data_IF_574012637550
#
_entry.id   IF_574012637550
#
_cell.length_a   1.000
_cell.length_b   1.000
_cell.length_c   1.000
_cell.angle_alpha   90.00
_cell.angle_beta   90.00
_cell.angle_gamma   90.00
#
_symmetry.space_group_name_H-M   'P 1'
#
loop_
_entity.id
_entity.type
_entity.pdbx_description
1 polymer ?
#
# COMPACT_ATOMS: atom_id res chain seq x y z
N UNK A 1 16.98 -3.58 8.75
CA UNK A 1 15.82 -3.26 7.84
C UNK A 1 14.71 -3.50 8.78
N UNK A 2 13.67 -2.59 8.42
CA UNK A 2 12.64 -2.03 9.18
C UNK A 2 11.45 -2.37 8.32
N UNK A 3 10.60 -3.43 8.60
CA UNK A 3 9.74 -3.85 7.71
C UNK A 3 8.48 -2.90 7.96
N UNK A 4 7.80 -2.82 6.70
CA UNK A 4 6.70 -1.64 7.01
C UNK A 4 5.19 -2.42 6.68
N UNK A 5 4.26 -2.26 7.15
CA UNK A 5 2.64 -2.53 6.46
C UNK A 5 2.22 -1.04 6.28
N UNK A 6 2.00 -0.72 4.75
CA UNK A 6 1.61 0.15 4.32
C UNK A 6 -0.02 0.01 3.90
N UNK A 7 -1.00 0.71 4.32
CA UNK A 7 -2.63 1.00 3.99
C UNK A 7 -2.76 2.10 2.71
N UNK A 8 -3.77 1.48 2.18
CA UNK A 8 -4.19 2.58 1.13
C UNK A 8 -5.79 1.83 0.88
N UNK A 9 -6.53 2.76 -0.07
CA UNK A 9 -7.49 1.93 -0.40
C UNK A 9 -7.63 2.92 -1.61
N UNK A 10 -8.73 2.38 -2.73
CA UNK A 10 -8.87 1.87 -3.90
C UNK A 10 -10.35 1.81 -4.55
N UNK A 11 -10.71 2.57 -5.22
CA UNK A 11 -12.02 2.44 -5.55
C UNK A 11 -13.09 1.30 -6.44
N UNK A 12 -12.12 0.59 -7.11
CA UNK A 12 -12.42 -0.99 -7.44
C UNK A 12 -11.09 -1.92 -7.36
N UNK A 13 -11.29 -3.17 -7.69
CA UNK A 13 -10.45 -3.87 -7.68
C UNK A 13 -9.63 -3.88 -8.75
N UNK A 14 -10.25 -3.08 -10.00
CA UNK A 14 -9.29 -3.23 -11.26
C UNK A 14 -8.29 -2.31 -10.96
N UNK A 15 -8.53 -1.09 -9.85
CA UNK A 15 -7.61 0.44 -9.53
C UNK A 15 -6.44 -0.85 -8.79
N UNK A 16 -7.32 -1.31 -7.53
CA UNK A 16 -5.85 -2.22 -6.68
C UNK A 16 -5.08 -2.95 -7.29
N UNK A 17 -6.01 -3.90 -8.24
CA UNK A 17 -5.25 -4.84 -9.07
C UNK A 17 -3.63 -4.04 -9.54
N UNK A 18 -3.99 -2.74 -10.55
CA UNK A 18 -3.21 -2.32 -11.45
C UNK A 18 -2.27 -2.00 -10.10
N UNK A 19 -2.39 -0.98 -8.95
CA UNK A 19 -1.54 -0.43 -8.03
C UNK A 19 -0.89 -1.67 -7.68
N UNK A 20 -1.36 -3.22 -7.01
CA UNK A 20 -0.53 -4.07 -6.38
C UNK A 20 0.43 -4.82 -7.54
N UNK A 21 0.00 -5.13 -8.70
CA UNK A 21 1.27 -5.61 -9.57
C UNK A 21 2.37 -4.65 -9.71
N UNK A 22 1.68 -3.50 -10.15
CA UNK A 22 2.83 -2.27 -10.53
C UNK A 22 4.25 -2.37 -8.65
N UNK A 23 3.53 -2.31 -7.96
CA UNK A 23 4.64 -2.06 -7.04
C UNK A 23 5.35 -3.15 -6.82
N UNK A 24 4.86 -4.61 -6.72
CA UNK A 24 5.41 -6.08 -6.70
C UNK A 24 6.47 -6.30 -8.09
N UNK A 25 5.95 -5.68 -8.95
CA UNK A 25 7.13 -5.71 -10.35
C UNK A 25 7.98 -4.89 -10.51
N UNK A 26 7.61 -3.56 -9.70
CA UNK A 26 9.07 -2.73 -9.72
C UNK A 26 9.75 -2.73 -8.24
N UNK A 27 9.43 -3.96 -7.75
CA UNK A 27 10.40 -4.20 -6.23
C UNK A 27 9.95 -3.31 -5.43
N UNK A 28 8.80 -2.92 -5.13
CA UNK A 28 8.85 -1.48 -3.89
C UNK A 28 7.86 -2.44 -3.16
N UNK A 29 7.64 -3.59 -3.18
CA UNK A 29 6.87 -3.90 -1.95
C UNK A 29 6.75 -5.25 -2.31
N UNK A 30 6.87 -6.30 -1.23
CA UNK A 30 7.59 -7.79 -1.32
C UNK A 30 5.91 -8.64 -1.27
N UNK A 31 4.58 -8.20 -1.55
CA UNK A 31 3.22 -8.62 -0.94
C UNK A 31 2.54 -7.48 -1.34
N UNK A 32 1.42 -8.02 -1.75
CA UNK A 32 0.10 -6.85 -1.76
C UNK A 32 -1.16 -7.85 -1.49
N UNK A 33 -1.64 -7.43 -0.62
CA UNK A 33 -3.05 -8.12 -0.02
C UNK A 33 -3.85 -7.63 -0.73
N UNK A 34 -4.97 -7.60 -1.33
CA UNK A 34 -6.10 -6.78 -1.25
C UNK A 34 -7.48 -7.51 -0.81
N UNK A 35 -8.20 -6.65 -0.04
CA UNK A 35 -9.50 -7.11 0.92
C UNK A 35 -11.00 -6.08 -0.20
N UNK A 36 -11.81 -7.02 -0.60
CA UNK A 36 -12.62 -5.97 -1.08
C UNK A 36 -14.11 -5.78 -0.28
N UNK A 37 -14.96 -5.27 -0.10
CA UNK A 37 -16.26 -5.00 0.79
C UNK A 37 -15.90 -3.96 2.27
N UNK A 38 -14.87 -3.41 1.82
CA UNK A 38 -14.57 -1.91 2.80
C UNK A 38 -15.93 -0.88 2.73
N UNK A 39 -16.54 -0.65 3.85
CA UNK A 39 -17.17 0.90 3.59
C UNK A 39 -16.57 1.69 4.05
N UNK A 40 -16.09 2.72 3.45
CA UNK A 40 -15.48 3.98 3.96
C UNK A 40 -16.04 5.42 4.40
N UNK A 41 -16.50 5.62 5.20
CA UNK A 41 -17.07 7.13 6.01
C UNK A 41 -16.15 8.17 6.23
N UNK A 42 -16.32 9.44 5.64
CA UNK A 42 -15.57 10.38 5.38
C UNK A 42 -15.51 11.65 5.19
N UNK A 43 -14.89 13.09 5.53
CA UNK A 43 -15.34 14.43 5.13
C UNK A 43 -14.81 14.75 3.56
N UNK A 44 -15.21 14.91 2.81
CA UNK A 44 -14.64 15.50 1.73
C UNK A 44 -15.47 17.25 1.25
N UNK A 45 -14.49 17.99 1.25
CA UNK A 45 -14.85 19.12 1.00
C UNK A 45 -16.31 19.43 1.51
N UNK A 46 -16.74 19.68 2.96
CA UNK A 46 -17.49 19.86 3.96
C UNK A 46 -18.85 19.09 3.97
N UNK A 47 -18.55 17.52 3.28
CA UNK A 47 -19.73 17.05 2.80
C UNK A 47 -19.46 15.24 3.73
N UNK A 48 -20.19 14.83 4.16
CA UNK A 48 -19.86 13.09 4.58
C UNK A 48 -20.05 12.23 3.04
N UNK A 49 -19.20 11.76 2.61
CA UNK A 49 -19.15 10.52 1.79
C UNK A 49 -18.98 9.42 2.69
N UNK A 50 -20.02 8.46 1.84
CA UNK A 50 -19.77 7.16 2.23
C UNK A 50 -19.40 6.60 0.99
N UNK A 51 -18.29 5.67 0.82
CA UNK A 51 -18.28 4.56 -0.47
C UNK A 51 -17.78 3.46 -0.33
N UNK A 52 -17.68 2.31 -1.16
CA UNK A 52 -17.02 1.18 -1.00
C UNK A 52 -15.77 1.21 -1.84
N UNK A 53 -15.19 0.28 -1.11
CA UNK A 53 -13.39 0.73 -1.78
C UNK A 53 -12.82 -0.74 -1.35
N UNK A 54 -11.46 -0.55 -2.13
CA UNK A 54 -11.10 -1.78 -1.54
C UNK A 54 -9.68 -1.84 -0.70
N UNK A 55 -9.28 -2.43 -0.12
CA UNK A 55 -7.92 -2.24 0.86
C UNK A 55 -7.06 -2.83 0.31
N UNK A 56 -5.75 -2.08 0.09
CA UNK A 56 -4.47 -3.00 0.17
C UNK A 56 -3.81 -3.11 1.47
N UNK A 57 -3.41 -4.17 1.53
CA UNK A 57 -2.50 -4.26 2.73
C UNK A 57 -0.90 -4.56 2.33
N UNK A 58 0.03 -3.63 2.10
CA UNK A 58 1.25 -3.89 1.01
C UNK A 58 2.36 -4.08 2.55
N UNK A 59 3.04 -5.07 1.65
CA UNK A 59 4.21 -5.31 2.79
C UNK A 59 5.58 -5.24 2.22
N UNK A 60 6.22 -4.21 2.85
CA UNK A 60 7.65 -3.56 2.61
C UNK A 60 8.92 -3.08 3.45
N UNK A 61 9.34 -2.56 3.09
CA UNK A 61 10.24 -1.68 3.96
C UNK A 61 10.46 -0.41 4.63
N UNK A 62 11.30 0.17 5.02
CA UNK A 62 11.15 1.29 5.10
C UNK A 62 12.08 2.44 4.17
N UNK A 63 12.78 2.14 3.99
CA UNK A 63 13.99 2.42 2.46
C UNK A 63 12.91 2.48 1.68
N UNK A 64 12.18 2.15 1.37
CA UNK A 64 11.21 1.75 0.11
C UNK A 64 10.12 2.84 0.27
N UNK A 65 9.99 3.39 1.28
CA UNK A 65 8.43 4.40 1.43
C UNK A 65 8.17 5.52 0.75
N UNK A 66 8.97 6.01 0.82
CA UNK A 66 9.22 7.08 -0.33
C UNK A 66 8.88 6.73 -1.82
N UNK A 67 9.77 6.01 -2.41
CA UNK A 67 9.58 5.75 -3.76
C UNK A 67 8.22 5.08 -3.86
N UNK A 68 8.07 3.66 -3.02
CA UNK A 68 6.31 3.74 -2.98
C UNK A 68 5.24 4.68 -3.02
N UNK A 69 5.15 5.46 -2.08
CA UNK A 69 4.61 6.55 -2.04
C UNK A 69 4.10 7.33 -3.44
N UNK A 70 5.56 7.56 -4.03
CA UNK A 70 5.50 8.52 -5.22
C UNK A 70 4.79 7.68 -6.15
N UNK A 71 5.22 6.25 -6.41
CA UNK A 71 4.43 5.54 -7.41
C UNK A 71 3.20 5.37 -7.41
N UNK A 72 2.45 5.76 -6.15
CA UNK A 72 1.08 4.90 -5.21
C UNK A 72 0.69 6.58 -6.07
N UNK A 73 1.28 7.76 -5.65
CA UNK A 73 0.31 8.76 -6.04
C UNK A 73 0.24 9.10 -7.55
N UNK A 74 1.56 8.56 -8.20
CA UNK A 74 1.16 8.96 -9.98
C UNK A 74 -0.04 8.05 -10.07
N UNK A 75 0.22 7.04 -9.94
CA UNK A 75 -1.08 5.71 -10.11
C UNK A 75 -2.56 6.48 -9.76
N UNK A 76 -2.34 6.71 -8.80
CA UNK A 76 -4.10 6.84 -7.89
C UNK A 76 -4.72 7.57 -8.52
N UNK A 77 -6.36 6.99 -8.60
CA UNK A 77 -7.37 8.17 -9.26
C UNK A 77 -7.51 9.18 -8.24
N UNK A 78 -7.85 9.00 -7.06
CA UNK A 78 -8.10 10.06 -5.76
C UNK A 78 -6.77 11.20 -6.03
N UNK A 79 -7.15 12.45 -5.74
CA UNK A 79 -6.79 13.31 -5.49
C UNK A 79 -5.68 13.91 -4.54
N UNK A 80 -6.50 12.95 -3.35
CA UNK A 80 -5.50 13.21 -1.86
C UNK A 80 -5.62 11.43 -1.02
N UNK A 81 -4.84 9.99 -2.05
CA UNK A 81 -4.91 8.92 -1.73
C UNK A 81 -4.56 8.90 -0.05
N UNK A 82 -5.08 7.57 0.60
CA UNK A 82 -4.80 7.03 1.66
C UNK A 82 -3.45 6.84 1.47
N UNK A 83 -2.35 7.09 2.23
CA UNK A 83 -1.34 5.97 2.05
C UNK A 83 -0.59 6.04 3.49
N UNK A 84 -0.68 5.20 4.47
CA UNK A 84 -0.42 5.38 5.83
C UNK A 84 1.19 4.16 6.47
N UNK A 85 2.14 3.98 6.93
CA UNK A 85 2.85 3.13 7.20
C UNK A 85 2.41 2.81 8.54
N UNK A 86 2.71 1.63 8.87
CA UNK A 86 2.91 0.98 10.40
C UNK A 86 4.07 -0.09 10.35
N UNK A 87 4.78 0.53 11.61
CA UNK A 87 6.32 -0.34 11.74
C UNK A 87 5.94 -1.38 12.26
N UNK A 88 6.18 -2.76 11.67
CA UNK A 88 5.68 -4.54 12.10
C UNK A 88 7.12 -4.57 13.06
N UNK A 89 6.81 -4.23 14.39
CA UNK A 89 7.53 -4.34 15.51
C UNK A 89 8.04 -5.82 15.67
N UNK A 90 7.25 -6.52 15.17
CA UNK A 90 7.42 -8.09 15.22
C UNK A 90 7.16 -9.02 14.62
N UNK A 91 7.70 -10.27 14.03
CA UNK A 91 7.30 -10.88 12.85
C UNK A 91 7.89 -11.86 12.61
N UNK A 92 7.41 -13.50 12.22
CA UNK A 92 8.22 -14.41 11.63
C UNK A 92 9.58 -14.04 10.89
N UNK A 93 10.59 -14.16 11.71
CA UNK A 93 11.92 -13.76 10.86
C UNK A 93 12.40 -14.45 9.19
N UNK A 94 12.04 -15.64 9.10
CA UNK A 94 12.07 -16.22 7.74
C UNK A 94 10.80 -15.04 6.88
N UNK A 95 10.05 -15.14 7.17
CA UNK A 95 9.03 -13.93 6.32
C UNK A 95 9.29 -12.49 6.46
N UNK A 96 10.20 -12.33 7.04
CA UNK A 96 10.74 -10.89 7.05
C UNK A 96 12.18 -10.65 6.20
N UNK A 97 12.95 -11.63 6.50
CA UNK A 97 14.01 -11.71 5.53
C UNK A 97 13.37 -11.98 4.23
N UNK A 98 12.42 -12.03 3.89
CA UNK A 98 12.17 -12.51 2.52
C UNK A 98 11.47 -11.26 2.08
N UNK A 99 10.38 -10.32 3.13
CA UNK A 99 10.25 -8.70 2.40
C UNK A 99 11.47 -8.12 2.01
N UNK A 100 12.72 -7.88 2.80
CA UNK A 100 14.07 -7.52 2.08
C UNK A 100 14.37 -8.40 0.64
N UNK A 101 14.53 -9.53 1.02
CA UNK A 101 15.03 -9.95 -0.38
C UNK A 101 14.63 -10.32 -1.76
N UNK A 102 13.14 -9.42 -1.69
CA UNK A 102 12.58 -9.81 -3.06
C UNK A 102 12.26 -8.18 -3.16
N UNK A 103 12.44 -7.03 -2.33
CA UNK A 103 12.43 -5.32 -2.53
C UNK A 103 13.74 -4.99 -2.92
N UNK A 104 13.78 -3.68 -3.75
CA UNK A 104 15.12 -3.22 -4.34
C UNK A 104 15.75 -2.90 -2.87
N UNK A 105 16.98 -2.24 -3.16
CA UNK A 105 18.01 -1.71 -2.40
C UNK A 105 17.02 0.00 -3.02
N UNK A 106 17.65 0.75 -1.49
CA UNK A 106 17.27 1.92 -2.09
C UNK A 106 18.28 2.39 -3.23
N UNK A 107 17.82 3.53 -3.83
CA UNK A 107 19.75 4.06 -4.50
C UNK A 107 20.01 5.58 -4.24
#
# INVERSE_FOLDING_TARGET
MSALLVLSTAPSKEVATLLAKTLVEQHLAACVSIQEGITSFFEWQGEMAQESEVLLLIKTKESLFEALKTTLCALHPYEVPEIIALEISKGHLPYLHWIDSVTKDPV
#
